data_IF_959564040373
#
_entry.id   IF_959564040373
#
_cell.length_a   1.000
_cell.length_b   1.000
_cell.length_c   1.000
_cell.angle_alpha   90.00
_cell.angle_beta   90.00
_cell.angle_gamma   90.00
#
_symmetry.space_group_name_H-M   'P 1'
#
loop_
_entity.id
_entity.type
_entity.pdbx_description
1 polymer ?
#
# COMPACT_ATOMS: atom_id res chain seq x y z
N UNK A 1 -1.66 3.29 24.30
CA UNK A 1 -0.14 2.74 24.15
C UNK A 1 -0.44 1.55 24.60
N UNK A 2 0.78 0.82 23.69
CA UNK A 2 0.87 -0.83 23.32
C UNK A 2 1.65 -1.39 24.29
N UNK A 3 1.48 -2.02 25.41
CA UNK A 3 2.51 -2.87 25.81
C UNK A 3 2.63 -4.48 25.15
N UNK A 4 4.21 -4.02 24.49
CA UNK A 4 4.27 -5.46 23.42
C UNK A 4 5.22 -6.41 24.56
N UNK A 5 4.61 -7.50 24.29
CA UNK A 5 5.15 -8.83 25.37
C UNK A 5 5.37 -9.64 24.43
N UNK A 6 6.49 -10.28 24.32
CA UNK A 6 6.90 -11.32 23.88
C UNK A 6 7.80 -12.36 24.57
N UNK A 7 8.33 -13.61 23.88
CA UNK A 7 9.43 -14.71 24.40
C UNK A 7 10.17 -14.54 23.34
N UNK A 8 11.69 -14.42 23.28
CA UNK A 8 12.73 -14.13 22.76
C UNK A 8 13.10 -15.53 22.00
N UNK A 9 14.00 -15.74 21.72
CA UNK A 9 14.30 -17.07 20.43
C UNK A 9 15.20 -17.83 21.66
N UNK A 10 15.74 -17.51 22.95
CA UNK A 10 16.45 -17.86 24.24
C UNK A 10 15.46 -17.78 25.28
N UNK A 11 13.88 -18.16 25.20
CA UNK A 11 12.92 -18.40 25.86
C UNK A 11 12.68 -17.64 26.91
N UNK A 12 13.65 -16.08 27.03
CA UNK A 12 13.13 -14.94 27.94
C UNK A 12 11.85 -14.31 27.68
N UNK A 13 11.45 -13.81 28.69
CA UNK A 13 9.87 -12.95 28.45
C UNK A 13 10.81 -11.57 28.10
N UNK A 14 10.45 -10.99 27.02
CA UNK A 14 10.68 -9.50 27.03
C UNK A 14 9.68 -8.62 27.18
N UNK A 15 9.63 -7.78 28.03
CA UNK A 15 8.28 -6.87 27.91
C UNK A 15 8.71 -5.19 27.74
N UNK A 16 8.07 -4.63 26.11
CA UNK A 16 8.63 -2.84 26.37
C UNK A 16 6.66 -2.52 26.16
N UNK A 17 7.07 -1.47 27.12
CA UNK A 17 6.13 -0.51 27.09
C UNK A 17 6.22 0.55 26.24
N UNK A 18 5.19 1.07 25.42
CA UNK A 18 5.36 1.90 24.19
C UNK A 18 5.10 2.76 24.33
N UNK A 19 4.64 3.61 25.73
CA UNK A 19 3.85 4.44 25.81
C UNK A 19 2.08 4.50 25.50
N UNK A 20 2.07 5.71 25.08
CA UNK A 20 0.78 6.27 24.80
C UNK A 20 0.52 5.72 22.97
N UNK A 21 -0.60 4.91 22.66
CA UNK A 21 -0.61 5.28 21.34
C UNK A 21 -1.15 6.55 20.73
N UNK A 22 -0.11 6.79 19.58
CA UNK A 22 -0.68 8.61 18.69
C UNK A 22 0.96 9.01 19.10
N UNK A 23 1.53 8.77 20.34
CA UNK A 23 2.42 10.03 20.83
C UNK A 23 3.77 9.44 20.07
N UNK A 24 4.49 10.92 19.83
CA UNK A 24 5.75 11.29 18.96
C UNK A 24 6.71 10.07 20.01
N UNK A 25 8.21 9.20 19.86
CA UNK A 25 8.91 8.91 20.75
C UNK A 25 9.98 9.77 20.69
N UNK A 26 10.37 9.86 21.90
CA UNK A 26 11.68 10.79 22.35
C UNK A 26 12.98 10.64 21.21
N UNK A 27 13.15 9.37 20.51
CA UNK A 27 14.08 9.41 19.16
C UNK A 27 13.82 10.17 17.84
N UNK A 28 12.48 10.46 17.69
CA UNK A 28 12.27 11.01 16.20
C UNK A 28 12.50 12.00 16.03
N UNK A 29 12.83 12.48 14.85
CA UNK A 29 13.08 14.08 14.54
C UNK A 29 11.97 14.79 14.58
N UNK A 30 12.76 15.94 14.77
CA UNK A 30 11.50 17.21 14.78
C UNK A 30 12.44 18.61 14.04
N UNK A 31 11.32 18.96 13.11
CA UNK A 31 11.38 20.30 12.10
C UNK A 31 11.90 21.67 12.71
N UNK A 32 11.90 22.47 12.28
CA UNK A 32 11.74 22.55 10.78
C UNK A 32 13.26 21.96 10.71
N UNK A 33 13.52 21.94 8.93
CA UNK A 33 14.90 21.54 8.62
C UNK A 33 15.60 22.83 8.50
N UNK A 34 17.01 22.78 8.39
CA UNK A 34 17.66 24.09 8.15
C UNK A 34 17.35 25.08 7.49
N UNK A 35 16.76 24.83 6.63
CA UNK A 35 16.17 25.42 4.87
C UNK A 35 14.85 26.22 5.54
N UNK A 36 13.96 25.72 6.56
CA UNK A 36 12.52 26.56 7.11
C UNK A 36 11.61 25.55 6.68
N UNK A 37 11.45 24.21 5.94
CA UNK A 37 10.72 23.63 5.59
C UNK A 37 10.19 22.56 6.79
N UNK A 38 8.60 22.36 6.65
CA UNK A 38 8.03 21.90 8.13
C UNK A 38 8.63 20.51 7.76
N UNK A 39 8.85 19.72 8.62
CA UNK A 39 9.25 18.41 8.95
C UNK A 39 9.18 17.68 9.95
N UNK A 40 8.90 16.31 10.34
CA UNK A 40 8.67 15.30 9.08
C UNK A 40 7.11 15.63 8.12
N UNK A 41 7.11 15.05 6.70
CA UNK A 41 5.81 15.22 6.32
C UNK A 41 4.81 14.19 7.31
N UNK A 42 4.91 13.26 7.60
CA UNK A 42 3.79 12.09 8.12
C UNK A 42 4.59 10.93 9.41
N UNK A 43 3.89 10.46 10.26
CA UNK A 43 4.45 9.73 11.21
C UNK A 43 3.96 8.24 11.00
N UNK A 44 4.43 7.17 11.13
CA UNK A 44 4.27 5.71 11.19
C UNK A 44 4.62 5.15 12.73
N UNK A 45 4.40 4.16 13.04
CA UNK A 45 4.94 2.86 14.04
C UNK A 45 6.20 2.72 13.79
N UNK A 46 6.96 3.40 14.57
CA UNK A 46 8.57 2.54 14.62
C UNK A 46 8.59 2.19 16.00
N UNK A 47 8.51 2.00 16.91
CA UNK A 47 8.74 1.06 18.15
C UNK A 47 8.22 0.13 18.48
N UNK A 48 9.22 -0.74 18.62
CA UNK A 48 8.71 -2.62 18.79
C UNK A 48 8.95 -3.04 17.34
N UNK A 49 8.73 -2.83 16.08
CA UNK A 49 8.69 -3.23 15.24
C UNK A 49 9.96 -4.46 14.71
N UNK A 50 8.44 -5.44 14.57
CA UNK A 50 9.31 -6.96 14.40
C UNK A 50 8.90 -7.00 12.81
N UNK A 51 10.48 -7.39 12.33
CA UNK A 51 10.69 -7.58 11.13
C UNK A 51 12.04 -8.74 10.59
N UNK A 52 11.79 -8.66 9.38
CA UNK A 52 13.12 -9.89 9.14
C UNK A 52 14.37 -9.22 9.54
N UNK A 53 15.63 -10.27 10.07
CA UNK A 53 17.01 -9.83 10.32
C UNK A 53 17.81 -10.36 9.36
N UNK A 54 18.66 -9.81 8.83
CA UNK A 54 19.79 -10.43 7.91
C UNK A 54 20.53 -11.64 8.82
N UNK A 55 20.42 -12.60 8.49
CA UNK A 55 21.19 -13.96 8.12
C UNK A 55 22.55 -13.80 8.03
N UNK A 56 23.34 -12.55 7.38
CA UNK A 56 24.22 -12.91 7.58
C UNK A 56 25.17 -11.96 8.54
N UNK A 57 24.43 -10.77 8.99
CA UNK A 57 24.39 -10.11 10.32
C UNK A 57 24.62 -10.99 11.48
N UNK A 58 23.79 -12.17 11.58
CA UNK A 58 23.44 -13.19 12.85
C UNK A 58 24.91 -14.57 12.70
N UNK A 59 25.18 -14.98 10.99
CA UNK A 59 26.24 -15.43 11.11
C UNK A 59 27.53 -14.68 11.51
N UNK A 60 27.96 -13.60 11.55
CA UNK A 60 29.18 -13.17 11.76
C UNK A 60 28.98 -11.94 13.16
N UNK A 61 27.83 -12.16 13.82
CA UNK A 61 27.90 -11.09 14.94
C UNK A 61 26.70 -11.98 16.05
N UNK A 62 27.46 -13.42 16.25
CA UNK A 62 26.35 -14.24 17.45
C UNK A 62 26.48 -13.56 18.05
N UNK A 63 27.45 -13.05 19.18
CA UNK A 63 27.14 -12.11 20.46
C UNK A 63 26.79 -11.07 20.63
N UNK A 64 26.55 -10.26 19.07
CA UNK A 64 25.73 -9.45 19.13
C UNK A 64 24.08 -8.98 20.34
N UNK A 65 24.12 -7.72 21.02
CA UNK A 65 23.23 -7.32 22.14
C UNK A 65 22.10 -7.32 21.61
N UNK A 66 21.98 -7.38 20.41
CA UNK A 66 20.61 -7.05 19.72
C UNK A 66 20.18 -8.16 19.32
N UNK A 67 20.83 -9.34 19.11
CA UNK A 67 19.96 -10.55 18.97
C UNK A 67 19.15 -11.10 20.39
N UNK A 68 19.32 -10.35 21.27
CA UNK A 68 18.23 -10.43 22.73
C UNK A 68 16.75 -10.35 22.26
N UNK A 69 17.01 -9.02 21.07
CA UNK A 69 15.32 -8.49 20.96
C UNK A 69 15.17 -9.90 19.47
N UNK A 70 15.61 -10.89 18.92
CA UNK A 70 15.67 -12.01 18.34
C UNK A 70 13.91 -12.38 18.75
N UNK A 71 12.45 -12.78 18.18
CA UNK A 71 11.66 -13.18 18.63
C UNK A 71 11.73 -14.36 18.32
N UNK A 72 12.24 -14.94 16.89
CA UNK A 72 11.92 -16.50 16.47
C UNK A 72 13.33 -16.52 15.34
N UNK A 73 13.66 -17.99 15.63
CA UNK A 73 14.87 -17.77 14.33
C UNK A 73 13.82 -19.48 13.67
N UNK A 74 14.36 -19.40 12.14
CA UNK A 74 14.12 -20.74 11.78
C UNK A 74 15.42 -21.07 10.20
N UNK A 75 15.94 -22.36 10.03
CA UNK A 75 16.76 -22.83 9.57
C UNK A 75 15.83 -22.88 8.00
N UNK A 76 16.77 -22.34 6.81
CA UNK A 76 16.22 -22.70 5.58
C UNK A 76 17.84 -22.89 4.73
N UNK A 77 17.74 -23.92 4.09
CA UNK A 77 18.32 -24.38 3.06
C UNK A 77 20.10 -24.02 3.54
N UNK A 78 20.39 -24.61 5.33
CA UNK A 78 21.49 -24.34 5.76
C UNK A 78 21.95 -22.97 5.92
N UNK A 79 21.03 -22.25 6.23
CA UNK A 79 21.45 -20.98 7.12
C UNK A 79 20.65 -20.70 8.07
N UNK A 80 20.46 -19.93 9.09
CA UNK A 80 19.64 -19.30 10.05
C UNK A 80 19.27 -17.91 9.52
N UNK A 81 18.20 -17.75 9.67
CA UNK A 81 17.13 -16.42 9.48
C UNK A 81 16.57 -16.49 11.08
N UNK A 82 16.40 -14.99 11.55
CA UNK A 82 15.28 -14.60 12.42
C UNK A 82 14.59 -13.25 12.21
N UNK A 83 13.69 -13.01 13.07
CA UNK A 83 12.34 -12.46 12.79
C UNK A 83 13.31 -11.15 14.09
N UNK A 84 13.50 -10.12 14.16
CA UNK A 84 14.20 -9.16 15.32
C UNK A 84 12.95 -7.92 15.43
N UNK A 85 13.32 -7.54 16.83
CA UNK A 85 12.38 -6.56 17.16
C UNK A 85 13.04 -4.99 17.19
N UNK A 86 12.60 -4.43 16.56
CA UNK A 86 13.45 -3.18 16.25
C UNK A 86 12.63 -1.84 16.66
N UNK A 87 13.53 -0.63 17.00
CA UNK A 87 12.52 0.58 17.19
C UNK A 87 13.63 1.57 16.82
N UNK A 88 12.91 2.96 15.99
CA UNK A 88 13.73 3.51 14.92
C UNK A 88 13.02 4.66 14.10
N UNK A 89 13.19 5.41 13.86
CA UNK A 89 12.49 6.10 12.37
C UNK A 89 12.43 5.00 11.20
N UNK A 90 14.27 4.14 11.70
CA UNK A 90 13.72 3.68 10.04
C UNK A 90 13.40 2.58 9.88
N UNK A 91 12.34 2.09 10.95
CA UNK A 91 11.21 1.19 11.13
C UNK A 91 10.05 2.06 10.72
N UNK A 92 9.88 3.21 10.76
CA UNK A 92 8.56 3.99 10.60
C UNK A 92 8.51 4.00 8.74
N UNK A 93 9.95 4.26 8.50
CA UNK A 93 9.91 4.67 6.91
C UNK A 93 9.35 3.81 5.53
N UNK A 94 9.95 2.44 6.03
CA UNK A 94 9.24 0.95 5.31
C UNK A 94 7.94 1.15 5.84
N UNK A 95 7.35 1.09 6.49
CA UNK A 95 6.22 1.20 6.69
C UNK A 95 4.88 2.09 5.81
N UNK A 96 5.55 3.73 6.02
CA UNK A 96 5.38 4.63 4.40
C UNK A 96 5.26 4.54 3.36
N UNK A 97 6.94 3.61 3.35
CA UNK A 97 6.65 3.07 1.51
C UNK A 97 6.05 1.85 1.04
N UNK A 98 5.67 1.17 1.93
CA UNK A 98 5.12 0.19 1.98
C UNK A 98 3.59 0.65 1.71
N UNK A 99 2.88 1.68 2.51
CA UNK A 99 1.40 1.75 2.45
C UNK A 99 1.42 3.20 0.44
N UNK A 100 2.49 3.59 0.25
CA UNK A 100 2.69 4.24 -0.60
C UNK A 100 2.76 3.53 -2.07
N UNK A 101 3.29 2.20 -1.93
CA UNK A 101 3.49 0.90 -2.89
C UNK A 101 1.71 0.51 -3.10
N UNK A 102 1.35 0.45 -2.39
CA UNK A 102 -0.30 -0.10 -2.42
C UNK A 102 -0.73 0.52 -2.91
N UNK A 103 -0.70 2.06 -2.65
CA UNK A 103 -1.35 3.36 -3.16
C UNK A 103 -0.90 3.52 -4.62
N UNK A 104 0.69 3.69 -5.02
CA UNK A 104 0.95 3.07 -6.36
C UNK A 104 0.24 2.28 -7.45
N UNK A 105 0.17 0.78 -6.79
CA UNK A 105 -0.69 -0.25 -7.45
C UNK A 105 -1.70 0.35 -7.71
N UNK A 106 -2.55 0.58 -6.95
CA UNK A 106 -3.92 1.26 -7.38
C UNK A 106 -4.31 2.22 -8.32
N UNK A 107 -3.32 3.21 -8.81
CA UNK A 107 -2.78 4.48 -9.37
C UNK A 107 -1.50 4.40 -9.43
N UNK A 108 -0.80 4.23 -10.49
CA UNK A 108 0.67 4.07 -11.16
C UNK A 108 0.92 5.92 -11.49
N UNK A 109 -0.07 6.73 -11.59
CA UNK A 109 0.40 8.24 -11.75
C UNK A 109 0.80 9.08 -10.64
N UNK A 110 0.31 8.38 -9.54
CA UNK A 110 0.44 9.48 -8.57
C UNK A 110 2.13 10.21 -8.51
N UNK A 111 1.97 11.25 -7.91
CA UNK A 111 3.44 11.95 -7.69
C UNK A 111 3.23 12.36 -6.05
N UNK A 112 4.49 12.53 -5.80
CA UNK A 112 4.79 12.44 -4.21
C UNK A 112 4.05 14.06 -3.61
N UNK A 113 3.59 15.16 -4.74
CA UNK A 113 2.47 15.80 -4.22
C UNK A 113 1.13 14.98 -4.26
N UNK A 114 0.75 14.11 -4.84
CA UNK A 114 -0.41 13.75 -4.31
C UNK A 114 -0.24 12.90 -3.00
N UNK A 115 0.52 12.24 -2.87
CA UNK A 115 1.05 11.42 -1.75
C UNK A 115 0.72 12.42 -0.52
N UNK A 116 1.59 13.97 -0.91
CA UNK A 116 1.22 14.79 0.70
C UNK A 116 -0.38 14.94 1.01
N UNK A 117 -0.93 15.14 -0.84
CA UNK A 117 -2.67 15.49 -0.45
C UNK A 117 -3.60 14.18 0.22
N UNK A 118 -2.42 13.15 0.04
CA UNK A 118 -3.42 12.20 0.68
C UNK A 118 -3.08 12.06 2.24
N UNK A 119 -2.02 12.50 2.49
CA UNK A 119 -1.51 12.46 3.76
C UNK A 119 -2.54 13.91 4.48
N UNK A 120 -2.41 15.03 4.42
CA UNK A 120 -3.31 16.01 4.42
C UNK A 120 -4.81 15.65 4.58
N UNK A 121 -5.50 14.93 4.02
CA UNK A 121 -6.95 14.60 3.92
C UNK A 121 -7.00 13.06 4.72
N UNK A 122 -6.21 12.25 4.99
CA UNK A 122 -6.22 10.33 5.78
C UNK A 122 -5.50 10.39 6.98
N UNK A 123 -4.59 11.12 7.27
CA UNK A 123 -3.95 11.00 8.20
C UNK A 123 -4.49 11.38 9.61
N UNK A 124 -4.27 10.13 10.81
CA UNK A 124 -4.68 10.19 11.42
C UNK A 124 -4.27 11.82 12.79
N UNK A 125 -4.76 12.35 13.40
CA UNK A 125 -4.63 13.16 14.06
C UNK A 125 -5.02 13.39 15.50
N UNK A 126 -4.17 12.84 15.85
CA UNK A 126 -4.42 12.93 17.79
C UNK A 126 -4.31 14.04 18.80
N UNK A 127 -4.05 15.26 18.48
CA UNK A 127 -3.90 16.40 19.22
C UNK A 127 -4.46 17.28 18.73
N UNK A 128 -6.00 17.78 19.25
CA UNK A 128 -6.88 18.63 17.95
C UNK A 128 -6.40 19.78 18.32
N UNK A 129 -5.83 20.05 19.57
CA UNK A 129 -4.75 21.28 19.80
C UNK A 129 -3.86 22.28 18.75
N UNK A 130 -3.11 21.14 18.20
CA UNK A 130 -2.09 21.60 16.99
C UNK A 130 -2.88 21.53 15.62
N UNK A 131 -2.16 22.52 15.31
CA UNK A 131 -2.64 22.74 13.38
C UNK A 131 -1.62 21.60 12.92
N UNK A 132 -2.34 21.17 11.22
CA UNK A 132 -1.28 19.86 11.36
C UNK A 132 -0.99 21.00 9.14
N UNK A 133 -0.29 20.57 8.39
CA UNK A 133 0.81 19.73 9.13
C UNK A 133 1.55 21.04 9.97
N UNK A 134 2.74 20.42 10.94
CA UNK A 134 3.60 20.58 12.32
C UNK A 134 5.22 20.00 11.99
N UNK A 135 5.63 20.39 12.97
CA UNK A 135 7.53 20.09 12.85
C UNK A 135 7.04 18.84 13.45
N UNK A 136 6.47 18.43 14.55
CA UNK A 136 6.22 17.11 15.68
C UNK A 136 5.79 16.27 14.62
N UNK A 137 4.55 16.44 13.96
CA UNK A 137 3.91 15.36 13.76
C UNK A 137 3.55 15.04 12.11
N UNK A 138 3.97 16.53 11.58
CA UNK A 138 3.65 16.29 10.04
C UNK A 138 1.95 16.89 9.79
N UNK A 139 1.26 15.84 8.37
CA UNK A 139 0.16 15.78 8.66
C UNK A 139 -0.55 14.98 9.43
N UNK A 140 0.04 14.21 10.42
CA UNK A 140 0.08 13.26 11.23
C UNK A 140 0.27 11.81 10.96
N UNK A 141 -0.30 10.66 12.02
CA UNK A 141 -0.02 9.12 11.46
C UNK A 141 -0.69 8.61 10.35
N UNK A 142 -0.06 8.05 9.47
CA UNK A 142 -0.77 7.23 8.20
C UNK A 142 -1.57 6.64 8.14
N UNK A 143 -2.88 6.93 7.54
CA UNK A 143 -3.58 5.37 7.70
C UNK A 143 -4.05 4.81 6.48
N UNK A 144 -3.31 3.68 6.35
CA UNK A 144 -3.11 3.02 5.09
C UNK A 144 -4.09 3.03 4.27
N UNK A 145 -5.83 2.40 4.98
CA UNK A 145 -6.57 2.09 3.99
C UNK A 145 -7.42 3.62 3.80
N UNK A 146 -7.65 4.59 4.48
CA UNK A 146 -7.84 5.33 4.22
C UNK A 146 -7.39 6.49 3.02
N UNK A 147 -6.13 6.16 3.19
CA UNK A 147 -5.47 6.37 1.80
C UNK A 147 -5.74 5.97 0.78
N UNK A 148 -5.73 4.82 0.52
CA UNK A 148 -6.01 3.48 -0.50
C UNK A 148 -7.24 4.31 -0.83
N UNK A 149 -8.25 4.29 -0.23
CA UNK A 149 -10.11 4.88 -0.35
C UNK A 149 -9.97 6.14 -0.83
N UNK A 150 -9.22 6.78 -0.93
CA UNK A 150 -8.73 8.59 -1.11
C UNK A 150 -8.20 8.02 -2.76
N UNK A 151 -7.48 7.14 -3.34
CA UNK A 151 -7.00 6.85 -4.01
C UNK A 151 -8.11 6.78 -4.96
N UNK A 152 -9.08 5.46 -5.21
CA UNK A 152 -9.95 5.12 -5.13
C UNK A 152 -10.56 5.93 -6.06
N UNK A 153 -10.92 6.36 -4.95
CA UNK A 153 -12.13 7.70 -4.76
C UNK A 153 -11.86 8.65 -5.99
N UNK A 154 -10.66 9.38 -5.72
CA UNK A 154 -9.69 9.83 -7.37
C UNK A 154 -9.96 9.87 -8.52
N UNK A 155 -9.62 8.31 -8.44
CA UNK A 155 -9.82 7.19 -9.71
C UNK A 155 -11.17 7.54 -10.41
N UNK A 156 -12.23 7.45 -9.51
CA UNK A 156 -13.38 7.29 -9.63
C UNK A 156 -13.82 8.94 -10.13
N UNK A 157 -13.75 9.80 -9.24
CA UNK A 157 -14.24 11.15 -10.00
C UNK A 157 -13.17 11.50 -11.26
N UNK A 158 -12.02 11.05 -11.23
CA UNK A 158 -11.15 11.50 -12.96
C UNK A 158 -11.86 10.39 -13.63
N UNK A 159 -12.68 9.55 -13.35
CA UNK A 159 -13.59 8.86 -14.60
C UNK A 159 -14.60 9.72 -14.46
N UNK A 160 -14.97 10.77 -15.57
CA UNK A 160 -16.15 11.13 -16.12
C UNK A 160 -16.99 10.55 -16.80
N UNK A 161 -18.01 9.68 -16.04
CA UNK A 161 -18.99 9.20 -16.58
C UNK A 161 -19.21 9.86 -17.91
N UNK A 162 -19.03 8.91 -19.33
CA UNK A 162 -18.95 9.55 -20.48
C UNK A 162 -20.42 9.12 -20.36
N UNK A 163 -21.42 10.25 -21.15
CA UNK A 163 -22.66 10.35 -20.79
C UNK A 163 -22.64 8.61 -21.49
N UNK A 164 -23.52 7.71 -21.12
CA UNK A 164 -23.85 6.38 -21.77
C UNK A 164 -24.22 6.91 -22.94
N UNK A 165 -24.11 7.37 -24.45
CA UNK A 165 -24.44 7.83 -25.41
C UNK A 165 -25.93 6.38 -25.70
N UNK A 166 -26.82 7.06 -25.77
CA UNK A 166 -28.11 6.11 -25.80
C UNK A 166 -27.25 4.96 -26.98
N UNK A 167 -27.46 3.74 -26.61
CA UNK A 167 -27.12 2.59 -27.28
C UNK A 167 -27.38 2.51 -28.82
N UNK A 168 -26.48 2.85 -29.33
CA UNK A 168 -26.36 3.01 -30.91
C UNK A 168 -26.37 2.06 -31.53
N UNK A 169 -26.66 0.86 -30.62
CA UNK A 169 -26.36 -0.63 -31.54
C UNK A 169 -25.13 -0.94 -32.21
N UNK A 170 -23.98 0.14 -32.28
CA UNK A 170 -22.90 0.21 -32.80
C UNK A 170 -22.11 -0.92 -32.27
N UNK A 171 -21.47 -1.85 -33.32
CA UNK A 171 -20.69 -2.78 -32.98
C UNK A 171 -19.01 -2.40 -33.30
N UNK A 172 -18.32 -2.94 -32.14
CA UNK A 172 -17.05 -2.23 -32.51
C UNK A 172 -16.17 -3.64 -32.45
N UNK A 173 -14.91 -3.77 -32.94
CA UNK A 173 -13.65 -4.67 -32.91
C UNK A 173 -13.34 -4.30 -31.14
N UNK A 174 -12.22 -5.10 -30.61
CA UNK A 174 -11.52 -4.98 -29.30
C UNK A 174 -11.01 -3.97 -29.07
N UNK A 175 -10.35 -3.74 -30.89
CA UNK A 175 -9.41 -2.47 -31.18
C UNK A 175 -10.09 -0.86 -31.50
N UNK A 176 -11.27 -1.00 -31.09
CA UNK A 176 -12.19 -0.13 -31.06
C UNK A 176 -12.80 0.54 -32.88
N UNK A 177 -12.18 0.13 -33.54
CA UNK A 177 -12.72 -0.11 -34.45
C UNK A 177 -14.42 0.09 -34.78
N UNK A 178 -14.91 0.73 -35.46
CA UNK A 178 -16.78 0.68 -35.96
C UNK A 178 -16.74 -0.39 -36.99
N UNK A 179 -17.60 -1.52 -36.70
CA UNK A 179 -18.13 -2.38 -38.04
C UNK A 179 -18.93 -2.60 -38.61
N UNK A 180 -19.87 -1.70 -38.00
CA UNK A 180 -21.66 -1.91 -37.83
C UNK A 180 -22.50 -2.15 -36.93
N UNK A 181 -23.46 -2.11 -37.09
CA UNK A 181 -24.97 -2.29 -36.27
C UNK A 181 -25.64 -3.88 -36.60
N UNK A 182 -25.04 -4.54 -37.93
CA UNK A 182 -25.67 -5.69 -37.75
C UNK A 182 -24.59 -6.86 -37.21
N UNK A 183 -24.70 -7.79 -36.34
CA UNK A 183 -24.30 -8.59 -36.09
C UNK A 183 -24.24 -10.27 -37.19
N UNK A 184 -25.18 -10.14 -37.89
CA UNK A 184 -25.17 -11.12 -38.86
C UNK A 184 -24.30 -10.90 -39.86
N UNK A 185 -23.78 -9.56 -40.30
CA UNK A 185 -22.81 -9.58 -40.90
C UNK A 185 -21.34 -9.32 -40.95
N UNK A 186 -21.15 -9.93 -39.60
CA UNK A 186 -19.65 -9.75 -39.29
C UNK A 186 -18.77 -11.18 -39.33
N UNK A 187 -17.78 -11.33 -39.63
CA UNK A 187 -17.06 -12.04 -39.22
C UNK A 187 -16.74 -12.75 -38.22
N UNK A 188 -17.00 -14.22 -38.05
CA UNK A 188 -16.73 -14.89 -36.45
C UNK A 188 -15.82 -14.52 -35.72
N UNK A 189 -15.73 -13.69 -34.51
CA UNK A 189 -15.05 -13.12 -33.24
C UNK A 189 -15.66 -12.78 -32.16
N UNK A 190 -15.07 -12.20 -31.59
CA UNK A 190 -15.49 -11.26 -29.93
C UNK A 190 -15.44 -9.79 -30.68
N UNK A 191 -16.26 -9.06 -30.68
CA UNK A 191 -17.22 -7.78 -30.47
C UNK A 191 -17.30 -6.99 -29.59
N UNK A 192 -17.60 -5.73 -29.08
CA UNK A 192 -18.01 -4.87 -28.14
C UNK A 192 -19.76 -4.21 -29.25
N UNK A 193 -21.19 -4.40 -28.51
CA UNK A 193 -21.82 -3.88 -28.55
C UNK A 193 -22.83 -3.19 -27.23
N UNK A 194 -22.50 -1.62 -27.27
CA UNK A 194 -23.28 -0.87 -25.94
C UNK A 194 -22.45 -1.32 -24.51
N UNK A 195 -20.90 -1.51 -24.87
CA UNK A 195 -20.29 -1.55 -23.80
C UNK A 195 -20.36 -3.03 -23.07
N UNK A 196 -20.87 -3.92 -23.98
CA UNK A 196 -20.63 -5.74 -23.50
C UNK A 196 -20.34 -6.22 -24.54
N UNK A 197 -19.27 -7.38 -24.25
CA UNK A 197 -18.92 -8.34 -25.18
C UNK A 197 -19.87 -8.88 -25.79
N UNK A 198 -19.93 -9.83 -26.96
CA UNK A 198 -20.65 -10.60 -27.44
C UNK A 198 -19.39 -11.66 -28.60
N UNK A 199 -20.16 -13.22 -28.83
CA UNK A 199 -19.02 -13.27 -29.71
C UNK A 199 -19.81 -13.87 -31.01
N UNK A 200 -19.37 -13.75 -31.96
CA UNK A 200 -20.19 -14.10 -33.71
C UNK A 200 -19.51 -15.74 -33.96
N UNK A 201 -19.91 -16.42 -33.70
CA UNK A 201 -19.73 -18.02 -33.68
C UNK A 201 -19.67 -18.01 -35.33
N UNK A 202 -18.37 -19.09 -35.85
CA UNK A 202 -17.64 -19.45 -36.92
C UNK A 202 -19.35 -20.23 -37.20
N UNK A 203 -20.06 -20.31 -38.46
CA UNK A 203 -21.03 -20.81 -39.42
C UNK A 203 -20.45 -21.95 -39.65
N UNK A 204 -20.79 -23.09 -39.28
CA UNK A 204 -20.31 -24.34 -39.64
C UNK A 204 -19.88 -25.28 -38.22
N UNK A 205 -20.68 -25.88 -37.55
CA UNK A 205 -20.72 -27.63 -36.97
C UNK A 205 -21.93 -28.10 -37.00
N UNK A 206 -22.12 -28.55 -38.68
CA UNK A 206 -23.05 -29.48 -38.67
C UNK A 206 -22.41 -30.82 -38.09
N UNK A 207 -23.39 -30.87 -37.02
CA UNK A 207 -23.65 -32.24 -36.11
C UNK A 207 -24.25 -33.16 -36.82
N UNK A 208 -23.42 -33.84 -38.20
CA UNK A 208 -24.20 -35.10 -38.42
C UNK A 208 -24.01 -36.15 -37.52
N UNK A 209 -25.06 -36.32 -36.96
CA UNK A 209 -25.18 -37.70 -35.66
C UNK A 209 -25.88 -38.91 -37.02
N UNK A 210 -25.37 -40.11 -36.96
CA UNK A 210 -25.94 -41.20 -37.30
C UNK A 210 -27.41 -41.71 -36.65
#
# INVERSE_FOLDING_TARGET
GYRTQFINYLGQQKVYDNGQGGARTPFSGVGPTFDGRVKPDVMAPGQNIISSYSSFYLENNPDAGDINSDVRHFSHKGRTYAWNSNAGTSMSSPVVAGAIALWLQADPSLSPSDCLSIFEKTCRRYDPMLSYPNNLYGYGEIDVTAGLEEVLRRQAAGVQSVPVQQATGRIYTLDGRGVGTEASALAPGLYIRDGRKFVVPSSNIHLNHP
#
